data_IF_471277885729
#
_entry.id   IF_471277885729
#
_cell.length_a   1.000
_cell.length_b   1.000
_cell.length_c   1.000
_cell.angle_alpha   90.00
_cell.angle_beta   90.00
_cell.angle_gamma   90.00
#
_symmetry.space_group_name_H-M   'P 1'
#
loop_
_entity.id
_entity.type
_entity.pdbx_description
1 polymer ?
#
# COMPACT_ATOMS: atom_id res chain seq x y z
N UNK A 1 -13.25 -8.39 10.20
CA UNK A 1 -12.32 -7.96 10.94
C UNK A 1 -11.86 -6.40 10.66
N UNK A 2 -12.15 -5.99 10.83
CA UNK A 2 -12.03 -4.08 10.61
C UNK A 2 -10.86 -4.01 11.21
N UNK A 3 -9.61 -4.15 10.02
CA UNK A 3 -8.51 -4.06 10.54
C UNK A 3 -8.09 -2.10 10.95
N UNK A 4 -7.79 -2.51 12.33
CA UNK A 4 -7.69 -0.78 13.03
C UNK A 4 -6.63 0.05 11.99
N UNK A 5 -6.62 0.72 11.27
CA UNK A 5 -5.07 1.15 10.36
C UNK A 5 -5.23 2.29 11.04
N UNK A 6 -3.86 2.75 11.78
CA UNK A 6 -2.97 3.76 12.34
C UNK A 6 -3.25 5.32 11.90
N UNK A 7 -3.68 6.19 12.63
CA UNK A 7 -4.17 7.35 11.78
C UNK A 7 -2.85 7.82 10.95
N UNK A 8 -2.18 7.50 11.62
CA UNK A 8 -0.41 7.97 10.27
C UNK A 8 -0.90 7.05 8.60
N UNK A 9 -0.61 6.02 8.83
CA UNK A 9 -1.24 5.60 8.40
C UNK A 9 -2.53 5.49 7.26
N UNK A 10 -3.49 6.10 7.70
CA UNK A 10 -4.34 6.67 7.31
C UNK A 10 -4.33 7.43 6.76
N UNK A 11 -3.84 8.88 7.02
CA UNK A 11 -3.22 9.81 6.50
C UNK A 11 -2.56 9.75 5.23
N UNK A 12 -1.75 8.45 5.12
CA UNK A 12 -0.64 8.46 4.05
C UNK A 12 -1.70 7.74 3.00
N UNK A 13 -2.46 6.74 3.15
CA UNK A 13 -3.76 6.16 2.61
C UNK A 13 -4.71 7.60 1.73
N UNK A 14 -4.95 8.54 2.30
CA UNK A 14 -5.56 9.46 2.20
C UNK A 14 -4.90 10.67 1.17
N UNK A 15 -3.11 10.45 1.07
CA UNK A 15 -2.53 11.66 0.73
C UNK A 15 -1.65 10.92 -0.70
N UNK A 16 -2.16 9.78 -0.96
CA UNK A 16 -1.47 8.87 -2.39
C UNK A 16 -2.31 9.57 -3.55
N UNK A 17 -1.01 10.03 -4.79
CA UNK A 17 -1.52 10.34 -5.49
C UNK A 17 -2.01 9.56 -6.93
N UNK A 18 -3.70 10.32 -7.81
CA UNK A 18 -3.67 9.25 -8.84
C UNK A 18 -2.59 9.13 -10.04
N UNK A 19 -1.32 8.82 -9.72
CA UNK A 19 -0.21 8.79 -10.73
C UNK A 19 0.65 7.38 -10.86
N UNK A 20 1.28 7.66 -12.12
CA UNK A 20 2.17 5.82 -11.92
C UNK A 20 3.06 6.19 -11.54
N UNK A 21 3.83 5.19 -10.48
CA UNK A 21 4.60 5.21 -9.63
C UNK A 21 5.16 3.72 -8.83
N UNK A 22 5.74 3.40 -8.28
CA UNK A 22 6.42 2.45 -7.34
C UNK A 22 5.91 2.88 -6.00
N UNK A 23 5.43 1.68 -4.76
CA UNK A 23 4.80 1.92 -3.92
C UNK A 23 5.73 0.81 -2.95
N UNK A 24 5.95 1.23 -1.32
CA UNK A 24 6.67 0.72 -0.42
C UNK A 24 6.00 0.41 0.59
N UNK A 25 5.82 -0.74 0.87
CA UNK A 25 5.25 -1.20 2.27
C UNK A 25 6.37 -1.24 3.56
N UNK A 26 6.18 -0.65 4.16
CA UNK A 26 7.15 -1.13 5.67
C UNK A 26 6.27 -1.37 6.48
N UNK A 27 7.33 -2.18 7.85
CA UNK A 27 6.45 -2.78 8.51
C UNK A 27 7.01 -1.72 10.24
N UNK A 28 6.78 -2.38 11.35
CA UNK A 28 6.91 -1.59 12.69
C UNK A 28 8.76 -1.43 12.73
N UNK A 29 9.64 -1.80 12.25
CA UNK A 29 10.80 -1.64 12.27
C UNK A 29 11.66 -1.17 11.38
N UNK A 30 10.54 -0.40 10.43
CA UNK A 30 11.14 -0.02 9.23
C UNK A 30 11.67 -0.48 8.12
N UNK A 31 11.62 -1.85 8.04
CA UNK A 31 11.80 -2.74 7.18
C UNK A 31 10.52 -3.19 5.95
N UNK A 32 11.33 -2.98 4.99
CA UNK A 32 10.48 -2.95 3.68
C UNK A 32 10.01 -4.36 3.81
N UNK A 33 8.70 -4.90 3.46
CA UNK A 33 8.07 -5.90 3.49
C UNK A 33 7.54 -5.98 1.92
N UNK A 34 7.11 -4.84 1.46
CA UNK A 34 6.50 -5.22 0.36
C UNK A 34 6.92 -4.26 -0.82
N UNK A 35 7.18 -4.61 -2.44
CA UNK A 35 7.63 -3.13 -3.31
C UNK A 35 6.36 -3.56 -4.55
N UNK A 36 5.91 -2.56 -5.30
CA UNK A 36 5.13 -2.48 -5.89
C UNK A 36 5.16 -1.54 -7.07
N UNK A 37 4.67 -1.96 -8.15
CA UNK A 37 4.64 -0.64 -9.58
C UNK A 37 3.35 -0.59 -9.71
N UNK A 38 2.66 0.40 -10.10
CA UNK A 38 1.08 0.65 -10.19
C UNK A 38 1.12 1.97 -11.32
N UNK A 39 0.23 2.13 -11.88
CA UNK A 39 0.04 2.40 -13.13
C UNK A 39 -1.35 3.89 -12.54
N UNK A 40 -1.61 3.39 -11.07
CA UNK A 40 -2.48 4.25 -10.50
C UNK A 40 -2.04 3.98 -8.77
N UNK A 41 -1.56 4.61 -8.04
CA UNK A 41 -1.02 4.17 -6.93
C UNK A 41 -2.14 4.29 -5.60
N UNK A 42 -2.89 5.36 -5.83
CA UNK A 42 -4.11 5.19 -5.11
C UNK A 42 -4.85 4.17 -4.65
N UNK A 43 -5.77 4.16 -5.97
CA UNK A 43 -6.29 2.77 -6.49
C UNK A 43 -5.45 1.51 -6.06
N UNK A 44 -4.45 1.15 -6.57
CA UNK A 44 -3.72 -0.07 -6.29
C UNK A 44 -3.74 -0.17 -4.71
N UNK A 45 -2.87 0.47 -4.17
CA UNK A 45 -2.72 0.90 -2.47
C UNK A 45 -3.80 0.42 -1.77
N UNK A 46 -4.70 1.21 -2.19
CA UNK A 46 -5.78 1.13 -1.29
C UNK A 46 -6.74 -0.17 -1.22
N UNK A 47 -6.47 -0.96 -2.28
CA UNK A 47 -6.94 -1.93 -2.71
C UNK A 47 -6.94 -3.28 -1.73
N UNK A 48 -5.33 -2.98 -1.22
CA UNK A 48 -4.87 -3.95 -0.03
C UNK A 48 -5.77 -4.14 1.29
N UNK A 49 -6.15 -2.49 1.64
CA UNK A 49 -6.85 -2.09 3.04
C UNK A 49 -8.40 -2.35 2.88
N UNK A 50 -9.06 -2.60 1.92
CA UNK A 50 -10.20 -2.65 1.90
C UNK A 50 -10.47 -3.98 1.95
N UNK A 51 -12.01 -4.28 2.77
CA UNK A 51 -12.02 -5.87 3.21
C UNK A 51 -13.08 -6.57 1.70
N UNK A 52 -12.04 -6.99 0.74
CA UNK A 52 -12.36 -7.34 -0.31
C UNK A 52 -12.37 -9.15 0.16
N UNK A 53 -13.42 -9.74 0.06
CA UNK A 53 -12.88 -11.40 -0.10
C UNK A 53 -12.17 -11.89 -1.07
N UNK A 54 -11.16 -11.07 -2.23
CA UNK A 54 -10.26 -11.58 -2.92
C UNK A 54 -8.90 -11.46 -2.26
N UNK A 55 -8.81 -11.46 -0.83
CA UNK A 55 -7.17 -11.54 -0.68
C UNK A 55 -7.23 -12.24 0.27
N UNK A 56 -6.06 -13.44 -0.43
CA UNK A 56 -5.38 -14.81 0.43
C UNK A 56 -4.99 -14.38 1.33
N UNK A 57 -4.86 -15.14 2.46
CA UNK A 57 -3.72 -14.93 3.44
C UNK A 57 -2.88 -14.69 3.57
N UNK A 58 -1.72 -14.96 2.50
CA UNK A 58 -0.52 -14.17 2.66
C UNK A 58 -0.89 -12.79 2.70
N UNK A 59 -1.17 -12.47 1.57
CA UNK A 59 -1.63 -10.90 1.47
C UNK A 59 -2.37 -10.34 2.93
N UNK A 60 -3.24 -11.24 3.23
CA UNK A 60 -4.32 -10.05 4.92
C UNK A 60 -2.91 -10.56 5.56
N UNK A 61 -1.70 -11.50 5.81
CA UNK A 61 -0.94 -11.15 7.02
C UNK A 61 -0.10 -10.16 6.78
N UNK A 62 0.77 -10.07 5.29
CA UNK A 62 1.59 -8.78 4.87
C UNK A 62 0.90 -7.47 5.20
N UNK A 63 -0.42 -7.60 4.65
CA UNK A 63 -1.11 -6.04 5.68
C UNK A 63 -1.33 -5.67 6.53
N UNK A 64 -1.61 -7.13 7.63
CA UNK A 64 -1.29 -6.63 9.16
C UNK A 64 -0.32 -6.06 9.91
N UNK A 65 0.81 -6.50 8.67
CA UNK A 65 2.23 -6.13 9.37
C UNK A 65 2.52 -4.93 9.30
N UNK A 66 2.03 -4.13 8.04
CA UNK A 66 1.99 -3.01 7.31
C UNK A 66 1.66 -1.86 8.05
N UNK A 67 2.49 -0.76 8.78
CA UNK A 67 2.66 0.36 9.55
C UNK A 67 2.94 1.34 8.87
N UNK A 68 3.57 1.44 7.71
CA UNK A 68 4.26 2.82 6.81
C UNK A 68 3.89 2.44 5.27
N UNK A 69 4.01 3.65 4.29
CA UNK A 69 4.06 3.64 3.04
C UNK A 69 4.63 4.72 2.33
N UNK A 70 5.51 4.57 1.89
CA UNK A 70 5.99 5.21 0.81
C UNK A 70 5.93 4.99 -0.57
N UNK A 71 5.93 6.35 -1.27
CA UNK A 71 6.13 6.24 -2.88
C UNK A 71 6.63 7.17 -3.64
N UNK A 72 7.18 6.77 -5.16
CA UNK A 72 7.88 7.42 -6.03
C UNK A 72 6.94 8.04 -7.06
N UNK A 73 6.43 8.93 -8.12
CA UNK A 73 5.98 8.90 -9.43
C UNK A 73 7.21 8.87 -10.05
N UNK A 74 6.33 7.87 -11.16
CA UNK A 74 7.45 7.41 -12.40
C UNK A 74 6.71 8.30 -13.57
N UNK A 75 7.23 8.99 -14.26
CA UNK A 75 6.61 9.55 -15.53
C UNK A 75 6.26 8.53 -16.61
N UNK A 76 6.77 7.33 -16.55
CA UNK A 76 6.39 6.02 -17.47
C UNK A 76 6.19 4.83 -17.40
N UNK A 77 5.10 3.96 -17.59
CA UNK A 77 5.83 2.80 -17.44
C UNK A 77 6.46 2.75 -19.17
N UNK A 78 8.24 2.24 -18.54
CA UNK A 78 9.01 1.49 -19.73
C UNK A 78 8.53 0.38 -19.94
N UNK A 79 7.35 0.09 -20.98
CA UNK A 79 7.05 -1.26 -21.59
C UNK A 79 8.18 -1.99 -21.96
#
# INVERSE_FOLDING_TARGET
>A
MSHTVSDTLQAHLDSLPTATGVYIMKGKRGQVLYVGKAKNLRSRVRSYFQDSGQHNSKTRRLVSEVVDLEWIIVPTEVD
#
